data_IF_715921051904
#
_entry.id   IF_715921051904
#
_cell.length_a   1.000
_cell.length_b   1.000
_cell.length_c   1.000
_cell.angle_alpha   90.00
_cell.angle_beta   90.00
_cell.angle_gamma   90.00
#
_symmetry.space_group_name_H-M   'P 1'
#
loop_
_entity.id
_entity.type
_entity.pdbx_description
1 polymer ?
#
# COMPACT_ATOMS: atom_id res chain seq x y z
N UNK A 1 -1.72 -3.24 -26.91
CA UNK A 1 -1.22 -2.39 -25.63
C UNK A 1 -1.41 -1.16 -26.16
N UNK A 2 -1.99 -0.43 -25.03
CA UNK A 2 -1.94 1.16 -24.92
C UNK A 2 -0.48 1.75 -23.74
N UNK A 3 0.62 1.96 -25.03
CA UNK A 3 1.76 1.88 -24.14
C UNK A 3 1.27 3.66 -23.53
N UNK A 4 1.09 3.38 -21.99
CA UNK A 4 0.66 4.25 -21.27
C UNK A 4 2.08 5.31 -20.96
N UNK A 5 2.48 6.22 -21.27
CA UNK A 5 4.03 6.74 -21.28
C UNK A 5 3.80 6.89 -19.72
N UNK A 6 5.13 6.52 -18.61
CA UNK A 6 5.01 7.14 -17.65
C UNK A 6 6.25 7.80 -17.00
N UNK A 7 5.20 8.59 -16.04
CA UNK A 7 5.92 9.75 -15.46
C UNK A 7 5.19 10.43 -15.46
N UNK A 8 5.35 12.35 -15.45
CA UNK A 8 4.66 13.06 -15.14
C UNK A 8 4.68 14.01 -13.57
N UNK A 9 4.02 14.98 -13.42
CA UNK A 9 3.95 15.86 -12.02
C UNK A 9 3.31 14.37 -11.22
N UNK A 10 3.50 14.84 -10.08
CA UNK A 10 2.56 13.90 -8.51
C UNK A 10 1.50 14.27 -8.04
N UNK A 11 0.62 13.89 -8.03
CA UNK A 11 -0.57 14.86 -7.06
C UNK A 11 -0.83 13.83 -6.04
N UNK A 12 -1.80 14.91 -4.85
CA UNK A 12 -1.96 14.64 -3.91
C UNK A 12 -2.42 12.87 -3.88
N UNK A 13 -3.66 12.21 -4.65
CA UNK A 13 -3.93 10.93 -4.64
C UNK A 13 -3.13 10.43 -5.15
N UNK A 14 -2.01 10.40 -5.72
CA UNK A 14 -0.77 9.46 -6.44
C UNK A 14 -0.15 9.69 -4.82
N UNK A 15 0.45 10.30 -4.14
CA UNK A 15 1.14 10.36 -2.86
C UNK A 15 0.56 9.66 -1.78
N UNK A 16 -0.45 9.78 -1.78
CA UNK A 16 -1.26 9.33 -0.62
C UNK A 16 -1.27 8.11 -0.76
N UNK A 17 -1.47 7.16 -1.79
CA UNK A 17 -1.86 6.28 -2.56
C UNK A 17 -0.16 5.33 -2.73
N UNK A 18 0.82 6.15 -2.83
CA UNK A 18 2.35 5.60 -2.56
C UNK A 18 1.86 5.27 -0.77
N UNK A 19 1.92 6.38 -0.15
CA UNK A 19 2.22 6.04 1.52
C UNK A 19 1.68 4.86 2.31
N UNK A 20 -0.25 4.71 1.64
CA UNK A 20 -0.73 3.38 2.17
C UNK A 20 -0.02 2.24 1.35
N UNK A 21 0.80 2.12 0.18
CA UNK A 21 1.25 1.38 -0.65
C UNK A 21 2.65 0.77 0.49
N UNK A 22 3.02 1.88 0.79
CA UNK A 22 4.36 1.50 1.59
C UNK A 22 3.84 0.65 2.91
N UNK A 23 3.07 1.23 3.36
CA UNK A 23 2.54 1.15 4.95
C UNK A 23 2.14 -0.57 4.72
N UNK A 24 1.53 -1.10 3.72
CA UNK A 24 1.04 -2.49 3.31
C UNK A 24 2.18 -3.29 2.77
N UNK A 25 3.39 -3.15 2.20
CA UNK A 25 4.07 -3.58 1.49
C UNK A 25 5.62 -3.28 1.63
N UNK A 26 6.04 -2.66 2.50
CA UNK A 26 7.26 -1.95 2.92
C UNK A 26 8.06 -1.13 1.78
N UNK A 27 9.48 -0.93 2.17
CA UNK A 27 10.12 0.00 1.41
C UNK A 27 10.75 -0.86 0.24
N UNK A 28 10.97 -1.95 -0.03
CA UNK A 28 11.57 -2.64 -0.62
C UNK A 28 11.01 -3.93 -1.97
N UNK A 29 9.39 -3.35 -1.95
CA UNK A 29 8.24 -4.08 -3.16
C UNK A 29 7.60 -2.84 -4.20
N UNK A 30 9.12 -2.05 -4.31
CA UNK A 30 8.62 -0.94 -5.48
C UNK A 30 7.70 -1.36 -6.82
N UNK A 31 8.04 -2.63 -6.62
CA UNK A 31 7.30 -3.18 -8.30
C UNK A 31 5.78 -3.12 -7.91
N UNK A 32 5.61 -3.94 -6.66
CA UNK A 32 4.06 -4.21 -6.41
C UNK A 32 3.35 -2.97 -6.19
N UNK A 33 4.18 -1.68 -5.37
CA UNK A 33 3.77 -0.66 -5.12
C UNK A 33 3.31 0.03 -6.44
N UNK A 34 3.94 0.07 -7.19
CA UNK A 34 4.06 0.54 -8.43
C UNK A 34 2.69 0.30 -9.65
N UNK A 35 2.00 -1.36 -9.15
CA UNK A 35 1.10 -1.53 -9.58
C UNK A 35 -0.49 -1.06 -9.40
N UNK A 36 -0.29 0.03 -8.19
CA UNK A 36 -0.98 0.65 -7.65
C UNK A 36 -1.83 1.91 -8.59
N UNK A 37 0.02 2.35 -8.94
CA UNK A 37 -0.37 3.85 -10.16
C UNK A 37 0.01 3.46 -11.32
N UNK A 38 -1.32 3.78 -11.95
CA UNK A 38 -1.45 3.10 -13.41
C UNK A 38 -0.24 4.16 -14.31
N UNK A 39 0.58 5.20 -14.04
CA UNK A 39 1.25 6.17 -14.84
C UNK A 39 2.72 6.27 -14.12
N UNK A 40 3.28 5.52 -12.98
CA UNK A 40 4.05 5.77 -12.63
C UNK A 40 4.99 4.65 -12.24
N UNK A 41 6.51 4.09 -12.70
CA UNK A 41 7.05 3.62 -12.36
C UNK A 41 7.69 3.04 -11.28
N UNK A 42 8.18 1.93 -11.13
CA UNK A 42 8.76 1.15 -9.35
C UNK A 42 9.75 2.33 -9.15
N UNK A 43 10.78 2.84 -10.29
CA UNK A 43 11.85 3.29 -9.96
C UNK A 43 11.50 5.10 -9.53
N UNK A 44 10.16 5.55 -10.39
CA UNK A 44 9.51 6.63 -9.92
C UNK A 44 9.00 6.65 -8.07
N UNK A 45 8.43 5.92 -7.84
CA UNK A 45 7.91 5.63 -6.63
C UNK A 45 9.14 5.53 -5.55
N UNK A 46 9.70 4.78 -5.94
CA UNK A 46 11.21 4.69 -5.00
C UNK A 46 12.26 6.18 -5.11
N UNK A 47 12.08 6.62 -6.21
CA UNK A 47 13.01 8.01 -6.29
C UNK A 47 12.17 9.47 -4.99
N UNK A 48 10.63 9.20 -5.63
CA UNK A 48 9.64 9.84 -4.82
C UNK A 48 9.35 9.75 -3.38
N UNK A 49 9.52 8.45 -2.89
CA UNK A 49 9.74 7.83 -1.49
C UNK A 49 10.86 8.48 -0.84
N UNK A 50 12.18 8.15 -1.32
CA UNK A 50 13.58 8.81 -0.92
C UNK A 50 13.75 10.28 -1.07
N UNK A 51 13.01 11.11 -1.66
CA UNK A 51 13.44 12.39 -2.28
C UNK A 51 12.23 13.17 -1.71
N UNK A 52 11.12 12.56 -1.33
CA UNK A 52 9.35 13.31 -0.66
C UNK A 52 9.32 12.88 0.20
N UNK A 53 8.63 11.63 -0.12
CA UNK A 53 7.68 11.10 1.14
C UNK A 53 8.21 10.72 2.59
N UNK A 54 9.41 10.21 2.38
CA UNK A 54 10.18 9.35 3.81
C UNK A 54 9.81 10.48 5.00
N UNK A 55 9.51 10.38 5.91
CA UNK A 55 9.40 11.15 7.30
C UNK A 55 10.53 11.47 7.99
N UNK A 56 11.78 10.90 7.60
CA UNK A 56 13.58 11.37 7.73
C UNK A 56 13.41 12.67 6.98
N UNK A 57 12.60 12.99 5.87
CA UNK A 57 13.51 14.46 5.76
C UNK A 57 12.86 15.86 5.95
N UNK A 58 13.84 16.51 6.20
CA UNK A 58 13.23 17.75 7.29
C UNK A 58 12.63 18.97 5.85
N UNK A 59 11.21 18.95 5.70
CA UNK A 59 10.76 19.68 4.63
C UNK A 59 10.17 20.65 4.57
N UNK A 60 10.06 20.93 5.98
CA UNK A 60 9.09 22.66 6.81
C UNK A 60 10.70 23.19 7.28
N UNK A 61 11.27 22.54 7.62
CA UNK A 61 12.36 23.04 8.79
C UNK A 61 13.25 24.25 7.85
N UNK A 62 13.30 25.02 7.76
CA UNK A 62 13.95 26.93 7.23
C UNK A 62 15.49 25.88 7.11
N UNK A 63 16.37 27.07 6.48
CA UNK A 63 17.65 26.32 6.56
C UNK A 63 18.24 27.27 7.62
N UNK A 64 18.96 26.59 8.54
CA UNK A 64 19.86 27.18 9.59
C UNK A 64 20.90 27.55 9.12
N UNK A 65 22.04 28.95 9.37
CA UNK A 65 22.85 29.38 9.18
C UNK A 65 23.96 28.09 9.48
N UNK A 66 24.20 27.03 10.09
CA UNK A 66 24.91 26.29 10.40
C UNK A 66 25.03 24.98 9.45
N UNK A 67 24.00 25.17 8.53
CA UNK A 67 23.37 23.99 7.40
C UNK A 67 23.87 24.84 6.23
N UNK A 68 23.88 25.96 5.86
CA UNK A 68 24.54 27.19 4.95
C UNK A 68 26.03 26.90 4.96
N UNK A 69 26.82 27.26 6.18
CA UNK A 69 28.08 27.00 6.34
C UNK A 69 28.17 26.06 6.12
N UNK A 70 27.95 24.27 6.74
CA UNK A 70 28.45 23.63 6.23
C UNK A 70 28.09 23.24 4.92
N UNK A 71 27.21 23.46 4.21
CA UNK A 71 26.71 23.52 2.35
C UNK A 71 27.87 23.98 1.59
N UNK A 72 27.89 25.17 1.96
CA UNK A 72 29.24 25.89 1.49
C UNK A 72 31.00 25.35 1.61
N UNK A 73 31.17 24.54 2.60
CA UNK A 73 32.26 24.18 2.80
C UNK A 73 32.27 22.89 2.36
N UNK A 74 31.66 22.34 2.49
CA UNK A 74 31.42 20.78 1.56
C UNK A 74 31.20 20.76 -0.22
N UNK A 75 30.82 21.97 -0.53
CA UNK A 75 30.52 21.88 -1.66
C UNK A 75 32.04 22.28 -2.20
N UNK A 76 32.84 23.10 -1.65
CA UNK A 76 34.07 23.49 -2.27
C UNK A 76 34.78 22.17 -2.22
N UNK A 77 34.73 21.38 -0.98
CA UNK A 77 35.62 20.58 -0.62
C UNK A 77 35.88 18.95 -1.64
N UNK A 78 34.41 19.07 -1.62
CA UNK A 78 33.75 17.86 -2.64
C UNK A 78 32.73 18.71 -3.85
N UNK A 79 33.40 18.90 -4.99
CA UNK A 79 32.71 19.50 -5.94
C UNK A 79 31.65 18.39 -6.32
N UNK A 80 30.58 18.92 -6.72
CA UNK A 80 29.47 18.44 -7.51
C UNK A 80 29.13 16.66 -7.19
N UNK A 81 29.63 16.57 -5.77
CA UNK A 81 29.41 14.87 -4.76
C UNK A 81 28.34 15.19 -4.37
N UNK A 82 27.05 15.99 -4.71
CA UNK A 82 25.46 16.22 -3.97
C UNK A 82 24.99 14.81 -3.02
N UNK A 83 25.26 14.07 -3.39
CA UNK A 83 24.34 12.83 -2.82
C UNK A 83 25.35 12.40 -1.84
N UNK A 84 26.93 12.45 -1.36
CA UNK A 84 27.49 12.59 -0.46
C UNK A 84 27.15 13.80 0.53
N UNK A 85 27.42 14.69 -0.35
CA UNK A 85 26.74 16.02 0.73
C UNK A 85 25.50 15.96 1.64
N UNK A 86 24.90 15.51 0.80
CA UNK A 86 23.37 15.36 1.30
C UNK A 86 22.83 14.57 3.00
N UNK A 87 24.29 13.48 2.47
CA UNK A 87 24.11 12.11 3.64
C UNK A 87 24.65 13.05 4.63
N UNK A 88 25.96 13.76 4.84
CA UNK A 88 26.35 14.38 5.70
C UNK A 88 25.79 15.41 6.36
N UNK A 89 24.74 16.44 5.72
CA UNK A 89 23.75 17.27 5.99
C UNK A 89 22.61 16.75 6.78
N UNK A 90 21.94 15.53 6.28
CA UNK A 90 20.35 15.20 6.59
C UNK A 90 19.79 15.76 5.78
N UNK A 91 19.79 16.15 4.95
CA UNK A 91 18.95 16.96 3.96
C UNK A 91 19.02 16.24 2.65
N UNK A 92 18.20 16.37 1.61
CA UNK A 92 18.03 14.97 0.20
C UNK A 92 18.92 16.36 -0.84
N UNK A 93 19.42 15.58 -1.71
CA UNK A 93 20.52 16.24 -2.65
C UNK A 93 19.90 17.08 -3.40
N UNK A 94 18.93 17.25 -3.86
CA UNK A 94 18.28 17.90 -4.53
C UNK A 94 18.15 19.44 -3.66
N UNK A 95 17.42 19.22 -2.71
CA UNK A 95 17.41 20.75 -1.59
C UNK A 95 18.64 21.51 -1.17
N UNK A 96 20.03 20.55 -1.26
CA UNK A 96 21.14 21.00 -1.58
C UNK A 96 21.74 21.67 -2.58
N UNK A 97 21.32 21.14 -3.35
CA UNK A 97 21.70 21.86 -5.00
C UNK A 97 20.71 23.11 -4.91
N UNK A 98 19.22 22.70 -4.89
CA UNK A 98 18.27 24.00 -4.93
C UNK A 98 18.92 25.23 -3.75
N UNK A 99 19.58 24.80 -2.65
CA UNK A 99 19.91 25.63 -1.61
C UNK A 99 21.15 26.31 -1.72
N UNK A 100 22.30 25.89 -2.65
CA UNK A 100 23.07 26.11 -3.11
C UNK A 100 23.35 27.36 -3.98
N UNK A 101 22.42 27.07 -5.36
CA UNK A 101 22.19 27.89 -6.09
C UNK A 101 21.78 29.37 -5.86
N UNK A 102 21.13 29.21 -4.72
CA UNK A 102 20.35 30.12 -4.25
C UNK A 102 21.31 31.29 -3.24
N UNK A 103 22.11 30.38 -2.85
CA UNK A 103 22.99 31.09 -1.90
C UNK A 103 24.51 31.83 -3.20
N UNK A 104 24.27 31.43 -4.08
CA UNK A 104 25.54 31.75 -4.77
C UNK A 104 24.80 33.02 -5.63
N UNK A 105 23.20 32.76 -5.97
CA UNK A 105 22.28 33.60 -6.76
C UNK A 105 22.29 35.02 -5.83
N UNK A 106 21.69 34.93 -4.35
CA UNK A 106 22.17 36.20 -3.26
C UNK A 106 23.73 36.55 -3.25
N UNK A 107 24.73 35.79 -3.03
CA UNK A 107 26.11 36.30 -3.25
C UNK A 107 26.50 37.05 -4.29
N UNK A 108 26.14 36.99 -5.98
CA UNK A 108 26.17 37.76 -7.18
C UNK A 108 25.50 38.15 -7.27
N UNK A 109 24.33 39.47 -6.36
CA UNK A 109 23.61 40.42 -6.14
C UNK A 109 22.17 40.85 -7.28
N UNK A 110 21.42 39.04 -7.07
CA UNK A 110 20.78 38.91 -8.35
C UNK A 110 18.86 38.97 -7.75
N UNK A 111 19.49 39.55 -6.22
CA UNK A 111 18.03 39.51 -5.41
C UNK A 111 17.24 40.84 -5.65
N UNK A 112 17.58 42.12 -6.40
CA UNK A 112 16.52 43.34 -6.98
C UNK A 112 16.44 42.71 -7.74
N UNK A 113 14.66 42.75 -7.65
CA UNK A 113 13.82 42.25 -8.93
C UNK A 113 14.12 44.16 -9.60
N UNK A 114 14.34 44.89 -9.61
CA UNK A 114 14.80 46.12 -9.66
C UNK A 114 16.34 46.01 -10.60
N UNK A 115 16.91 45.23 -10.30
CA UNK A 115 18.57 45.15 -10.86
C UNK A 115 18.91 43.76 -11.38
N UNK A 116 17.95 43.32 -12.27
CA UNK A 116 18.51 42.64 -13.05
C UNK A 116 19.43 43.05 -14.26
N UNK A 117 20.46 42.28 -14.24
CA UNK A 117 21.58 42.37 -15.18
C UNK A 117 21.12 42.37 -16.48
N UNK A 118 21.35 43.27 -17.30
CA UNK A 118 20.91 43.47 -19.16
C UNK A 118 20.86 42.28 -19.78
N UNK A 119 21.87 41.08 -19.26
CA UNK A 119 22.66 40.06 -19.02
C UNK A 119 21.82 38.60 -18.69
N UNK A 120 20.48 38.74 -17.81
CA UNK A 120 19.47 38.19 -17.34
C UNK A 120 18.45 37.73 -18.66
N UNK A 121 18.92 36.58 -19.73
CA UNK A 121 18.45 35.93 -21.03
C UNK A 121 16.85 35.37 -20.04
N UNK A 122 15.52 36.02 -20.49
CA UNK A 122 14.91 35.56 -19.80
C UNK A 122 14.47 33.63 -20.46
N UNK A 123 14.92 33.36 -21.33
CA UNK A 123 14.59 32.29 -22.27
C UNK A 123 15.68 31.22 -21.87
N UNK A 124 16.52 31.36 -20.36
CA UNK A 124 17.01 30.44 -19.73
C UNK A 124 16.13 29.20 -19.23
N UNK A 125 15.01 29.54 -19.43
CA UNK A 125 13.74 28.84 -18.50
C UNK A 125 13.65 27.72 -19.59
N UNK A 126 13.56 26.55 -19.28
CA UNK A 126 13.14 25.77 -20.51
C UNK A 126 11.55 25.89 -20.51
N UNK A 127 10.97 26.35 -21.69
CA UNK A 127 9.27 26.02 -22.18
C UNK A 127 9.10 24.80 -22.89
N UNK A 128 8.22 24.54 -22.24
CA UNK A 128 7.92 23.28 -22.64
C UNK A 128 9.02 21.47 -22.91
N UNK A 129 9.46 21.83 -21.77
CA UNK A 129 10.31 20.53 -21.81
C UNK A 129 9.82 19.94 -20.09
N UNK A 130 10.08 18.52 -19.97
CA UNK A 130 9.71 17.85 -18.66
C UNK A 130 10.65 18.07 -18.05
N UNK A 131 10.27 18.82 -17.03
CA UNK A 131 10.93 18.63 -16.12
C UNK A 131 11.88 17.45 -15.57
N UNK A 132 13.14 17.25 -15.48
CA UNK A 132 13.93 16.06 -15.23
C UNK A 132 13.89 15.49 -14.12
N UNK A 133 13.57 16.02 -12.78
CA UNK A 133 13.40 15.60 -11.68
C UNK A 133 11.98 15.86 -11.06
N UNK A 134 10.66 15.39 -11.21
CA UNK A 134 9.19 16.09 -10.62
C UNK A 134 9.19 15.31 -9.44
N UNK A 135 9.96 13.92 -8.85
CA UNK A 135 10.23 13.84 -7.82
C UNK A 135 9.98 14.69 -6.49
N UNK A 136 11.16 15.48 -6.60
CA UNK A 136 11.79 16.39 -5.63
C UNK A 136 10.56 17.69 -5.35
N UNK A 137 9.39 17.28 -6.23
CA UNK A 137 8.49 18.70 -6.52
C UNK A 137 7.66 18.59 -5.37
N UNK A 138 6.68 19.63 -4.99
CA UNK A 138 5.45 19.27 -4.13
C UNK A 138 4.60 18.65 -5.33
N UNK A 139 3.53 17.89 -4.68
CA UNK A 139 2.23 17.54 -5.39
C UNK A 139 1.33 18.51 -5.39
N UNK A 140 0.42 18.18 -6.63
CA UNK A 140 -0.38 18.91 -7.09
C UNK A 140 -1.74 18.79 -6.41
N UNK A 141 -2.23 19.87 -5.72
CA UNK A 141 -3.21 19.63 -5.42
C UNK A 141 -4.34 18.64 -6.25
N UNK A 142 -5.19 18.07 -5.72
CA UNK A 142 -6.60 17.38 -6.11
C UNK A 142 -7.32 18.42 -6.73
N UNK A 143 -7.84 18.25 -8.62
CA UNK A 143 -8.98 19.00 -8.70
C UNK A 143 -10.03 18.62 -7.83
N UNK A 144 -11.07 19.58 -7.91
CA UNK A 144 -12.44 19.13 -7.74
C UNK A 144 -13.30 18.61 -7.89
N UNK A 145 -13.69 18.26 -9.31
CA UNK A 145 -13.82 17.36 -10.08
C UNK A 145 -12.76 16.22 -10.41
N UNK A 146 -12.99 15.05 -10.00
CA UNK A 146 -12.54 14.02 -10.64
C UNK A 146 -12.04 13.73 -12.27
N UNK A 147 -11.70 13.06 -12.63
CA UNK A 147 -11.63 12.09 -13.63
C UNK A 147 -11.72 10.92 -13.36
N UNK A 148 -12.49 10.26 -14.36
CA UNK A 148 -12.95 8.62 -14.13
C UNK A 148 -11.69 8.05 -13.54
N UNK A 149 -10.18 8.55 -14.31
CA UNK A 149 -8.93 7.90 -14.26
C UNK A 149 -8.28 7.63 -12.84
N UNK A 150 -8.53 8.63 -12.16
CA UNK A 150 -8.36 8.72 -10.96
C UNK A 150 -9.23 8.51 -9.79
N UNK A 151 -10.25 7.83 -10.16
CA UNK A 151 -11.51 7.69 -9.72
C UNK A 151 -11.24 5.61 -9.25
N UNK A 152 -11.10 5.98 -10.51
CA UNK A 152 -10.54 4.23 -10.92
C UNK A 152 -9.02 3.95 -10.22
N UNK A 153 -8.18 4.44 -10.50
CA UNK A 153 -7.18 4.16 -9.65
C UNK A 153 -7.45 4.51 -8.42
N UNK A 154 -8.10 5.36 -7.62
CA UNK A 154 -8.62 4.97 -6.20
C UNK A 154 -9.16 4.15 -5.65
N UNK A 155 -9.94 3.55 -6.50
CA UNK A 155 -11.39 2.54 -6.44
C UNK A 155 -10.38 0.81 -6.18
N UNK A 156 -9.54 1.32 -7.36
CA UNK A 156 -8.40 -0.09 -7.25
C UNK A 156 -7.21 -0.07 -6.85
N UNK A 157 -6.88 0.89 -5.94
CA UNK A 157 -6.00 0.78 -4.77
C UNK A 157 -6.73 0.09 -3.64
N UNK A 158 -8.04 1.27 -3.13
CA UNK A 158 -8.88 0.78 -2.05
C UNK A 158 -8.93 -0.74 -1.80
N UNK A 159 -9.66 -1.47 -2.68
CA UNK A 159 -9.95 -2.83 -3.21
C UNK A 159 -8.04 -4.00 -2.52
N UNK A 160 -7.18 -3.24 -3.60
CA UNK A 160 -6.11 -4.28 -3.49
C UNK A 160 -5.27 -3.64 -1.88
N UNK A 161 -5.55 -2.81 -1.29
CA UNK A 161 -5.21 -2.66 -0.59
C UNK A 161 -6.34 -3.58 1.19
N UNK A 162 -7.28 -3.42 0.76
CA UNK A 162 -8.08 -4.47 1.61
C UNK A 162 -8.35 -5.75 1.15
N UNK A 163 -7.54 -6.20 0.30
CA UNK A 163 -6.95 -7.85 -0.09
C UNK A 163 -6.05 -8.58 0.66
N UNK A 164 -6.27 -9.35 1.57
CA UNK A 164 -5.92 -10.22 2.26
C UNK A 164 -5.70 -11.40 1.61
N UNK A 165 -6.55 -11.93 1.06
CA UNK A 165 -6.95 -13.78 0.49
C UNK A 165 -6.16 -14.22 -0.45
N UNK A 166 -5.16 -14.85 -0.38
CA UNK A 166 -4.93 -15.86 -1.60
C UNK A 166 -6.34 -16.35 -2.24
N UNK A 167 -5.52 -16.81 -3.65
CA UNK A 167 -6.67 -17.85 -4.59
C UNK A 167 -7.16 -19.01 -3.42
N UNK A 168 -6.98 -19.33 -3.31
CA UNK A 168 -7.13 -20.91 -2.28
C UNK A 168 -7.81 -20.69 -0.85
N UNK A 169 -8.04 -19.46 -0.26
CA UNK A 169 -8.89 -19.02 0.32
C UNK A 169 -9.91 -18.55 -0.35
N UNK A 170 -9.95 -17.84 -1.11
CA UNK A 170 -11.23 -16.99 -1.74
C UNK A 170 -11.97 -18.69 -2.31
N UNK A 171 -10.97 -19.58 -2.81
CA UNK A 171 -12.16 -20.39 -3.34
C UNK A 171 -12.35 -21.60 -2.46
N UNK A 172 -12.28 -21.45 -1.14
CA UNK A 172 -12.15 -22.59 0.18
C UNK A 172 -14.15 -21.54 0.77
N UNK A 173 -13.69 -19.78 0.91
CA UNK A 173 -14.77 -20.00 1.37
C UNK A 173 -16.31 -19.53 0.24
N UNK A 174 -15.85 -19.37 -1.09
CA UNK A 174 -16.94 -19.53 -1.81
C UNK A 174 -17.59 -21.33 -1.68
N UNK A 175 -16.53 -22.14 -1.76
CA UNK A 175 -17.34 -23.50 -1.46
C UNK A 175 -17.83 -23.92 -0.11
N UNK A 176 -17.06 -22.99 0.89
CA UNK A 176 -18.00 -23.41 2.07
C UNK A 176 -19.55 -22.73 2.17
N UNK A 177 -19.82 -21.39 1.55
CA UNK A 177 -21.37 -20.81 1.23
C UNK A 177 -21.74 -21.78 0.34
N UNK A 178 -21.81 -22.45 -0.65
CA UNK A 178 -22.34 -23.38 -1.85
C UNK A 178 -22.71 -24.42 -0.74
N UNK A 179 -21.83 -25.32 0.08
CA UNK A 179 -22.01 -25.95 0.92
C UNK A 179 -23.03 -26.04 2.17
N UNK A 180 -23.39 -24.76 2.23
CA UNK A 180 -24.12 -23.84 3.39
C UNK A 180 -25.31 -23.95 2.91
N UNK A 181 -25.60 -23.14 1.37
CA UNK A 181 -26.61 -22.97 0.83
C UNK A 181 -27.22 -24.31 -0.05
N UNK A 182 -26.94 -25.70 0.01
CA UNK A 182 -26.89 -26.45 -0.97
C UNK A 182 -27.79 -27.28 0.66
N UNK A 183 -26.61 -27.54 1.65
CA UNK A 183 -27.41 -27.84 2.82
C UNK A 183 -28.86 -27.40 3.41
N UNK A 184 -29.00 -26.38 3.45
CA UNK A 184 -30.18 -25.57 3.95
C UNK A 184 -30.88 -25.72 2.85
N UNK A 185 -31.22 -25.90 1.52
CA UNK A 185 -32.03 -26.37 0.26
C UNK A 185 -32.13 -27.97 0.35
N UNK A 186 -31.55 -28.33 0.75
CA UNK A 186 -31.65 -29.76 1.01
C UNK A 186 -32.55 -30.11 2.61
N UNK A 187 -32.25 -29.28 3.58
CA UNK A 187 -33.41 -29.34 4.73
C UNK A 187 -34.77 -28.82 4.54
N UNK A 188 -34.56 -27.80 3.53
CA UNK A 188 -36.26 -27.37 3.52
C UNK A 188 -36.74 -28.61 1.94
N UNK A 189 -35.95 -29.17 1.42
CA UNK A 189 -36.71 -29.96 0.51
C UNK A 189 -37.18 -31.03 1.39
N UNK A 190 -36.32 -31.55 2.52
CA UNK A 190 -36.98 -32.13 3.42
C UNK A 190 -37.81 -32.52 4.56
N UNK A 191 -37.68 -30.77 5.04
CA UNK A 191 -39.23 -30.70 5.18
C UNK A 191 -40.47 -30.58 4.61
N UNK A 192 -40.49 -30.46 3.38
CA UNK A 192 -41.41 -30.28 2.56
C UNK A 192 -42.19 -31.72 2.17
N UNK A 193 -41.25 -32.41 2.07
CA UNK A 193 -41.49 -33.91 2.22
C UNK A 193 -42.32 -34.54 3.31
N UNK A 194 -41.68 -34.27 4.30
CA UNK A 194 -41.98 -34.71 5.75
C UNK A 194 -43.42 -34.07 6.21
N UNK A 195 -43.67 -32.55 5.79
CA UNK A 195 -45.08 -31.81 5.93
C UNK A 195 -46.04 -32.73 4.91
N UNK A 196 -45.48 -33.09 3.65
CA UNK A 196 -46.94 -33.73 2.90
C UNK A 196 -46.61 -34.99 3.67
N UNK A 197 -46.08 -35.59 4.39
CA UNK A 197 -46.32 -36.83 5.01
C UNK A 197 -45.46 -37.77 4.21
N UNK A 198 -44.57 -37.53 3.31
CA UNK A 198 -43.74 -38.47 2.41
C UNK A 198 -42.62 -38.70 3.45
N UNK A 199 -42.47 -40.13 3.98
CA UNK A 199 -41.57 -40.71 5.06
C UNK A 199 -40.46 -40.77 4.25
N UNK A 200 -40.32 -41.28 2.98
CA UNK A 200 -39.29 -42.32 2.37
C UNK A 200 -37.46 -41.62 2.32
N UNK A 201 -37.04 -41.34 3.36
CA UNK A 201 -35.49 -40.76 3.30
C UNK A 201 -34.82 -41.66 2.72
N UNK A 202 -34.38 -41.14 1.36
CA UNK A 202 -33.00 -42.15 1.03
C UNK A 202 -31.93 -42.10 2.11
N UNK A 203 -31.46 -43.30 2.36
CA UNK A 203 -30.32 -43.68 3.41
C UNK A 203 -29.38 -43.08 2.83
N UNK A 204 -28.11 -42.15 3.28
CA UNK A 204 -27.30 -41.65 2.92
C UNK A 204 -26.32 -42.99 2.62
N UNK A 205 -25.88 -43.43 1.53
CA UNK A 205 -24.80 -44.17 1.21
C UNK A 205 -23.52 -43.72 1.23
N UNK A 206 -23.25 -43.90 3.18
CA UNK A 206 -21.98 -43.40 3.88
C UNK A 206 -20.72 -44.05 3.19
N UNK A 207 -19.75 -42.97 2.55
CA UNK A 207 -18.35 -43.34 2.48
C UNK A 207 -17.66 -44.26 3.50
N UNK A 208 -17.86 -45.09 3.20
CA UNK A 208 -16.51 -46.71 4.42
C UNK A 208 -15.89 -46.09 5.24
N UNK A 209 -15.37 -44.75 5.28
CA UNK A 209 -14.48 -44.48 6.21
C UNK A 209 -14.39 -43.08 7.08
N UNK A 210 -15.85 -42.53 7.21
CA UNK A 210 -16.31 -41.51 7.97
C UNK A 210 -16.79 -41.89 9.00
N UNK A 211 -16.23 -42.17 10.32
CA UNK A 211 -17.22 -42.58 12.04
C UNK A 211 -18.21 -40.97 11.85
N UNK A 212 -19.23 -42.52 12.34
CA UNK A 212 -20.60 -41.43 12.33
C UNK A 212 -20.70 -40.45 14.13
N UNK A 213 -20.45 -39.28 14.35
CA UNK A 213 -20.53 -38.89 15.44
C UNK A 213 -21.50 -38.80 16.29
N UNK A 214 -22.29 -39.28 15.43
CA UNK A 214 -23.62 -38.81 15.99
C UNK A 214 -24.18 -40.56 16.41
N UNK A 215 -23.48 -41.53 16.23
CA UNK A 215 -23.59 -43.07 16.88
C UNK A 215 -23.60 -43.21 17.83
N UNK A 216 -21.86 -42.93 18.11
CA UNK A 216 -21.19 -43.24 19.29
C UNK A 216 -20.12 -42.26 19.20
N UNK A 217 -19.95 -41.95 20.77
CA UNK A 217 -18.88 -41.47 21.75
C UNK A 217 -17.30 -41.71 20.47
N UNK A 218 -16.97 -40.48 19.58
CA UNK A 218 -15.70 -41.11 19.13
C UNK A 218 -14.53 -41.13 20.20
N UNK A 219 -13.63 -42.38 20.16
CA UNK A 219 -12.35 -42.18 20.52
C UNK A 219 -13.10 -41.97 22.04
N UNK A 220 -13.93 -42.94 22.67
CA UNK A 220 -13.93 -42.85 24.07
C UNK A 220 -12.98 -43.20 25.15
N UNK A 221 -12.63 -42.65 25.76
CA UNK A 221 -11.60 -43.59 26.87
C UNK A 221 -12.58 -43.49 28.12
N UNK A 222 -13.31 -44.55 28.77
CA UNK A 222 -13.67 -44.91 29.97
C UNK A 222 -12.87 -44.14 31.05
N UNK A 223 -12.99 -42.85 32.27
CA UNK A 223 -12.48 -42.85 33.16
C UNK A 223 -12.18 -43.83 33.98
N UNK A 224 -10.81 -43.90 34.46
CA UNK A 224 -10.12 -45.24 35.29
C UNK A 224 -10.96 -45.49 36.60
N UNK A 225 -11.12 -46.71 37.01
CA UNK A 225 -12.32 -47.26 38.15
C UNK A 225 -11.06 -46.71 39.10
N UNK A 226 -11.92 -45.48 40.33
CA UNK A 226 -11.47 -45.07 41.48
C UNK A 226 -11.78 -45.73 42.68
N UNK A 227 -11.49 -45.41 43.82
CA UNK A 227 -11.62 -45.79 44.87
C UNK A 227 -13.40 -45.59 45.81
N UNK A 228 -13.54 -44.66 44.71
CA UNK A 228 -15.36 -44.52 45.32
C UNK A 228 -15.93 -45.19 44.06
N UNK A 229 -17.31 -45.39 44.67
CA UNK A 229 -18.65 -45.89 44.24
C UNK A 229 -19.32 -45.08 43.01
N UNK A 230 -19.18 -44.69 41.85
CA UNK A 230 -19.56 -43.92 40.89
C UNK A 230 -21.24 -43.91 40.40
N UNK A 231 -21.71 -45.27 40.44
CA UNK A 231 -22.51 -45.89 40.05
C UNK A 231 -24.18 -44.90 40.36
N UNK A 232 -24.44 -44.51 41.71
CA UNK A 232 -25.57 -43.50 42.34
C UNK A 232 -25.56 -42.57 41.07
N UNK A 233 -24.35 -41.88 40.87
CA UNK A 233 -24.20 -40.22 40.32
C UNK A 233 -24.91 -40.56 39.02
N UNK A 234 -24.32 -41.63 38.39
CA UNK A 234 -25.22 -41.64 36.75
C UNK A 234 -26.31 -42.03 36.32
N UNK A 235 -27.07 -42.22 37.76
CA UNK A 235 -28.90 -42.59 36.94
C UNK A 235 -29.30 -41.22 37.08
N UNK A 236 -28.68 -40.09 37.53
CA UNK A 236 -29.66 -38.82 37.85
C UNK A 236 -29.33 -38.10 36.64
N UNK A 237 -28.52 -38.07 35.73
CA UNK A 237 -28.68 -36.84 35.02
C UNK A 237 -29.21 -37.53 33.42
#
# INVERSE_FOLDING_TARGET
MRTVMKGGIWTNAEDEILKSGVMKYGSNQWSRISTLLPRKSAIHCKARWCQWLDPSIKKIVEWTRQEDERLLHLSKVMPSQWKTIASTIGRTSSQCIDRYEKLLDAACGVDSKSDRPDNYDPRKLRPGEIDPNPEARPARPDPVDWDDDAEEMLSAARARLANISGKKAKRRAREKILEEASRLACLQKKRELLAAGITDTKQQRGKEKVTDYNAEIFMEKKPPSGFYDATHEAIRT
#
